data_IF_006553188946
#
_entry.id   IF_006553188946
#
_cell.length_a   1.000
_cell.length_b   1.000
_cell.length_c   1.000
_cell.angle_alpha   90.00
_cell.angle_beta   90.00
_cell.angle_gamma   90.00
#
_symmetry.space_group_name_H-M   'P 1'
#
loop_
_entity.id
_entity.type
_entity.pdbx_description
1 polymer ?
#
# COMPACT_ATOMS: atom_id res chain seq x y z
N UNK A 1 -5.98 33.03 12.75
CA UNK A 1 -5.99 31.42 12.69
C UNK A 1 -5.40 30.95 11.67
N UNK A 2 -4.16 30.39 12.30
CA UNK A 2 -2.85 29.84 11.30
C UNK A 2 -3.17 29.00 10.67
N UNK A 3 -2.98 29.35 8.95
CA UNK A 3 -3.11 28.57 7.63
C UNK A 3 -2.41 27.33 8.13
N UNK A 4 -3.40 25.89 8.69
CA UNK A 4 -2.79 24.49 8.05
C UNK A 4 -2.09 24.72 6.88
N UNK A 5 -1.37 24.18 7.17
CA UNK A 5 -0.35 24.17 5.53
C UNK A 5 -1.00 22.59 4.30
N UNK A 6 -1.74 23.34 3.98
CA UNK A 6 -2.65 21.99 3.36
C UNK A 6 -1.77 21.12 2.28
N UNK A 7 -0.68 21.14 2.04
CA UNK A 7 0.38 20.60 1.44
C UNK A 7 1.76 19.52 2.17
N UNK A 8 1.49 19.78 3.33
CA UNK A 8 2.38 19.02 4.66
C UNK A 8 1.73 17.87 4.47
N UNK A 9 0.31 17.67 4.75
CA UNK A 9 -0.75 16.44 4.80
C UNK A 9 -0.24 15.12 4.05
N UNK A 10 -0.41 15.63 3.04
CA UNK A 10 -0.27 14.85 1.35
C UNK A 10 0.79 13.81 1.58
N UNK A 11 2.01 14.62 1.73
CA UNK A 11 3.36 14.06 1.44
C UNK A 11 3.54 13.29 2.57
N UNK A 12 3.33 13.17 3.67
CA UNK A 12 3.24 12.77 4.82
C UNK A 12 2.55 11.39 4.86
N UNK A 13 1.55 11.41 4.92
CA UNK A 13 -0.09 10.27 4.60
C UNK A 13 0.82 9.31 3.13
N UNK A 14 1.49 9.71 2.45
CA UNK A 14 1.80 9.15 1.31
C UNK A 14 3.19 8.45 1.64
N UNK A 15 4.20 8.70 2.81
CA UNK A 15 5.63 7.90 3.09
C UNK A 15 4.57 6.93 4.22
N UNK A 16 3.74 7.55 4.92
CA UNK A 16 3.40 6.43 5.61
C UNK A 16 2.40 5.09 4.95
N UNK A 17 1.73 5.56 3.91
CA UNK A 17 1.35 4.57 3.05
C UNK A 17 2.47 3.51 2.45
N UNK A 18 3.42 4.23 1.90
CA UNK A 18 4.84 3.26 1.65
C UNK A 18 5.57 2.70 2.49
N UNK A 19 5.52 3.30 3.89
CA UNK A 19 6.17 2.46 4.63
C UNK A 19 5.37 1.31 5.38
N UNK A 20 4.16 1.46 5.26
CA UNK A 20 2.93 0.53 5.38
C UNK A 20 3.09 -0.53 4.34
N UNK A 21 2.82 -0.62 3.27
CA UNK A 21 3.14 -1.40 2.22
C UNK A 21 4.31 -2.43 2.26
N UNK A 22 5.75 -2.06 2.69
CA UNK A 22 7.02 -2.64 3.00
C UNK A 22 6.56 -3.70 4.03
N UNK A 23 6.37 -3.21 5.19
CA UNK A 23 5.02 -3.82 6.28
C UNK A 23 4.32 -4.74 5.63
N UNK A 24 3.47 -4.59 5.28
CA UNK A 24 2.71 -5.94 4.62
C UNK A 24 3.47 -6.62 3.99
N UNK A 25 4.32 -6.70 3.43
CA UNK A 25 5.50 -7.87 2.10
C UNK A 25 5.89 -8.31 3.39
N UNK A 26 6.53 -7.79 4.46
CA UNK A 26 7.25 -8.44 5.20
C UNK A 26 6.40 -9.23 6.28
N UNK A 27 5.13 -8.81 6.49
CA UNK A 27 4.20 -9.75 6.96
C UNK A 27 3.45 -10.98 6.35
N UNK A 28 3.59 -11.07 5.25
CA UNK A 28 3.10 -11.50 4.22
C UNK A 28 4.24 -12.87 4.16
N UNK A 29 5.63 -12.69 4.17
CA UNK A 29 6.77 -13.50 4.38
C UNK A 29 6.96 -14.27 5.40
N UNK A 30 6.54 -13.43 6.50
CA UNK A 30 6.55 -14.09 7.86
C UNK A 30 5.62 -15.25 8.31
N UNK A 31 4.40 -14.96 7.95
CA UNK A 31 3.22 -15.54 7.98
C UNK A 31 2.51 -14.65 9.03
N UNK A 32 2.25 -13.20 9.08
CA UNK A 32 1.57 -12.39 10.17
C UNK A 32 0.62 -12.22 9.47
N UNK A 33 -0.68 -12.73 8.90
CA UNK A 33 -1.78 -12.31 7.95
C UNK A 33 -2.92 -11.45 8.79
N UNK A 34 -3.07 -11.64 9.66
CA UNK A 34 -3.72 -10.75 10.33
C UNK A 34 -3.38 -9.36 10.77
N UNK A 35 -1.68 -9.31 10.62
CA UNK A 35 -1.59 -7.90 10.87
C UNK A 35 -1.27 -6.72 9.71
N UNK A 36 -0.80 -7.88 8.64
CA UNK A 36 -1.21 -7.86 7.06
C UNK A 36 -2.70 -6.92 7.08
N UNK A 37 -3.65 -7.99 6.81
CA UNK A 37 -4.83 -7.59 6.78
C UNK A 37 -5.34 -6.10 7.67
N UNK A 38 -4.98 -6.05 8.66
CA UNK A 38 -5.38 -4.90 10.02
C UNK A 38 -4.64 -3.38 9.30
N UNK A 39 -3.54 -3.42 8.77
CA UNK A 39 -2.78 -2.45 8.04
C UNK A 39 -3.15 -2.10 6.87
N UNK A 40 -3.54 -3.19 6.10
CA UNK A 40 -3.95 -2.92 5.33
C UNK A 40 -5.41 -1.54 5.05
N UNK A 41 -6.02 -2.44 6.27
CA UNK A 41 -7.31 -1.47 6.32
C UNK A 41 -7.45 0.00 6.57
N UNK A 42 -5.93 0.35 7.87
CA UNK A 42 -6.01 1.49 7.91
C UNK A 42 -5.17 2.40 7.15
N UNK A 43 -4.47 1.71 5.72
CA UNK A 43 -3.78 2.64 5.11
C UNK A 43 -5.16 3.03 3.52
N UNK A 44 -6.16 1.90 3.81
CA UNK A 44 -7.33 2.48 3.11
C UNK A 44 -7.99 3.57 3.52
N UNK A 45 -8.38 3.54 4.89
CA UNK A 45 -8.50 4.74 5.66
C UNK A 45 -7.32 6.14 5.06
N UNK A 46 -6.56 6.10 5.60
CA UNK A 46 -5.21 7.24 5.11
C UNK A 46 -5.41 7.21 3.70
N UNK A 47 -5.55 6.53 2.15
CA UNK A 47 -5.72 6.49 1.14
C UNK A 47 -7.02 7.67 0.18
N UNK A 48 -7.86 8.05 1.72
CA UNK A 48 -9.50 8.24 1.07
C UNK A 48 -9.10 9.90 1.03
N UNK A 49 -7.89 10.44 1.67
CA UNK A 49 -7.33 12.15 1.64
C UNK A 49 -6.43 12.31 0.46
N UNK A 50 -5.89 11.21 -0.48
CA UNK A 50 -5.29 11.29 -1.45
C UNK A 50 -5.85 11.14 -3.34
N UNK A 51 -5.06 11.27 -3.97
CA UNK A 51 -5.21 10.98 -5.69
C UNK A 51 -5.77 9.80 -6.05
N UNK A 52 -7.06 9.72 -6.72
CA UNK A 52 -7.69 9.03 -7.02
C UNK A 52 -6.56 7.77 -7.67
N UNK A 53 -5.94 7.92 -8.36
CA UNK A 53 -4.65 6.92 -8.60
C UNK A 53 -4.39 5.95 -7.48
N UNK A 54 -4.10 6.54 -6.63
CA UNK A 54 -3.22 6.02 -5.23
C UNK A 54 -4.16 5.46 -4.92
N UNK A 55 -5.57 5.51 -4.40
CA UNK A 55 -6.85 5.42 -3.93
C UNK A 55 -7.01 3.60 -4.43
N UNK A 56 -6.84 3.83 -6.12
CA UNK A 56 -7.30 2.66 -6.85
C UNK A 56 -6.11 1.85 -6.64
N UNK A 57 -4.78 2.04 -6.61
CA UNK A 57 -3.32 1.18 -6.72
C UNK A 57 -3.51 0.61 -5.56
N UNK A 58 -3.60 1.08 -4.53
CA UNK A 58 -4.09 0.49 -3.06
C UNK A 58 -5.00 -0.62 -2.99
N UNK A 59 -6.42 -0.47 -3.42
CA UNK A 59 -7.43 -1.50 -3.37
C UNK A 59 -6.98 -2.53 -4.33
N UNK A 60 -6.06 -2.33 -5.38
CA UNK A 60 -5.56 -3.35 -6.33
C UNK A 60 -4.38 -4.66 -5.12
N UNK A 61 -3.54 -3.49 -5.19
CA UNK A 61 -2.54 -4.25 -3.97
C UNK A 61 -3.48 -5.16 -3.07
N UNK A 62 -4.38 -5.08 -2.36
CA UNK A 62 -4.80 -5.50 -0.95
C UNK A 62 -5.68 -6.10 -1.52
N UNK A 63 -6.36 -6.30 -3.04
CA UNK A 63 -7.24 -7.41 -3.37
C UNK A 63 -6.23 -8.46 -3.90
N UNK A 64 -5.06 -8.26 -4.39
CA UNK A 64 -3.86 -9.17 -4.84
C UNK A 64 -3.15 -9.87 -3.34
N UNK A 65 -3.00 -9.45 -2.47
CA UNK A 65 -2.96 -9.78 -0.78
C UNK A 65 -3.99 -10.76 -0.58
N UNK A 66 -5.50 -10.47 -0.80
CA UNK A 66 -6.25 -11.68 -0.12
C UNK A 66 -6.39 -12.80 -1.21
N UNK A 67 -6.27 -12.24 -2.49
CA UNK A 67 -6.67 -13.18 -3.88
C UNK A 67 -5.38 -14.68 -3.30
N UNK A 68 -4.25 -14.02 -3.21
CA UNK A 68 -2.95 -15.01 -2.85
C UNK A 68 -3.42 -15.57 -1.69
N UNK A 69 -4.15 -15.10 -0.80
CA UNK A 69 -4.43 -16.13 1.16
C UNK A 69 -5.87 -17.08 0.04
N UNK A 70 -6.52 -17.15 -0.62
CA UNK A 70 -7.12 -17.94 -1.44
C UNK A 70 -6.84 -18.91 -2.21
N UNK A 71 -5.55 -18.56 -2.84
CA UNK A 71 -5.12 -19.39 -3.93
C UNK A 71 -4.34 -20.34 -3.41
N UNK A 72 -2.99 -19.60 -2.47
CA UNK A 72 -2.06 -20.26 -2.33
C UNK A 72 -1.50 -19.77 -0.28
N UNK A 73 -1.57 -20.41 0.23
CA UNK A 73 -1.67 -20.17 1.86
C UNK A 73 -0.57 -20.57 2.09
N UNK A 74 0.44 -20.87 1.50
CA UNK A 74 1.64 -21.80 1.75
C UNK A 74 3.11 -20.88 1.15
N UNK A 75 3.17 -20.04 -0.04
CA UNK A 75 4.04 -19.50 -0.65
C UNK A 75 4.31 -18.24 -0.74
N UNK A 76 5.51 -17.80 -0.45
CA UNK A 76 5.86 -16.92 -0.22
C UNK A 76 4.53 -15.35 -1.32
N UNK A 77 4.85 -14.52 -0.79
CA UNK A 77 4.12 -13.05 -1.72
C UNK A 77 5.08 -13.09 -2.91
N UNK A 78 3.76 -13.30 -3.68
CA UNK A 78 3.48 -13.43 -5.41
C UNK A 78 4.01 -12.28 -6.17
N UNK A 79 4.16 -12.77 -7.67
CA UNK A 79 4.63 -11.57 -8.23
C UNK A 79 4.00 -10.58 -8.39
N UNK A 80 2.37 -11.21 -8.72
CA UNK A 80 1.49 -9.97 -8.63
C UNK A 80 1.29 -9.05 -7.45
N UNK A 81 1.39 -9.49 -6.29
CA UNK A 81 1.43 -8.76 -5.83
C UNK A 81 2.33 -7.56 -4.72
N UNK A 82 3.93 -8.32 -5.55
CA UNK A 82 4.92 -7.49 -5.69
C UNK A 82 4.88 -6.46 -6.83
N UNK A 83 4.19 -6.65 -8.08
CA UNK A 83 3.83 -5.84 -8.89
C UNK A 83 2.93 -4.75 -8.67
N UNK A 84 1.71 -4.94 -8.10
CA UNK A 84 1.16 -4.41 -7.08
C UNK A 84 1.69 -3.26 -6.24
N UNK A 85 2.74 -3.93 -5.28
CA UNK A 85 3.41 -2.76 -4.55
C UNK A 85 4.13 -2.13 -5.31
N UNK A 86 4.71 -2.14 -6.25
CA UNK A 86 5.65 -1.52 -6.87
C UNK A 86 4.84 -0.58 -7.79
N UNK A 87 3.79 -0.98 -8.09
CA UNK A 87 2.61 0.14 -8.89
C UNK A 87 2.14 1.28 -7.42
N UNK A 88 1.57 1.01 -6.74
CA UNK A 88 1.35 1.64 -5.91
C UNK A 88 2.33 2.87 -5.26
N UNK A 89 3.96 2.21 -5.13
CA UNK A 89 4.89 3.32 -4.25
C UNK A 89 5.26 3.99 -5.45
N UNK A 90 5.01 3.50 -6.93
CA UNK A 90 5.22 4.53 -8.17
C UNK A 90 4.24 5.76 -8.45
N UNK A 91 2.45 5.07 -7.90
CA UNK A 91 1.78 6.22 -7.77
C UNK A 91 1.80 7.16 -6.52
N UNK A 92 2.60 6.71 -5.51
CA UNK A 92 2.94 7.75 -4.48
C UNK A 92 3.89 8.86 -4.62
N UNK A 93 4.68 8.43 -5.64
CA UNK A 93 5.97 9.43 -6.17
C UNK A 93 7.22 9.02 -5.71
N UNK A 94 7.28 7.95 -4.96
CA UNK A 94 8.51 7.11 -4.88
C UNK A 94 9.47 6.62 -5.67
N UNK A 95 9.35 6.72 -7.01
CA UNK A 95 10.23 6.26 -7.82
C UNK A 95 9.91 7.07 -9.15
N UNK A 96 10.92 7.39 -10.00
CA UNK A 96 11.12 8.47 -10.73
C UNK A 96 9.89 7.31 -11.80
N UNK A 97 9.43 8.33 -13.02
CA UNK A 97 8.77 7.71 -14.14
C UNK A 97 9.81 7.07 -14.88
N UNK A 98 9.52 5.60 -15.18
CA UNK A 98 10.57 5.32 -15.94
C UNK A 98 10.22 5.92 -17.53
N UNK A 99 11.43 6.02 -18.28
CA UNK A 99 11.96 7.27 -18.95
C UNK A 99 11.07 5.88 -20.20
#
# INVERSE_FOLDING_TARGET
>A
MKKIPVNELPIRSKKEIAEGVGKIIHFLHTGQRSAADLLIEELKVLSLYLEEPIQRALLIFAEEVQFQYAYDPWHKVTQEVEDAADKLIENLGFFPPSE
#
